data_IF_791003584141
#
_entry.id   IF_791003584141
#
_cell.length_a   1.000
_cell.length_b   1.000
_cell.length_c   1.000
_cell.angle_alpha   90.00
_cell.angle_beta   90.00
_cell.angle_gamma   90.00
#
_symmetry.space_group_name_H-M   'P 1'
#
loop_
_entity.id
_entity.type
_entity.pdbx_description
1 polymer ?
#
# COMPACT_ATOMS: atom_id res chain seq x y z
N UNK A 1 -5.74 -8.07 -2.20
CA UNK A 1 -4.37 -8.06 -1.92
C UNK A 1 -3.71 -8.58 -3.24
N UNK A 2 -3.54 -6.69 -3.50
CA UNK A 2 -2.44 -6.64 -4.69
C UNK A 2 -1.11 -7.21 -4.07
N UNK A 3 -0.74 -8.26 -3.30
CA UNK A 3 0.27 -8.44 -3.12
C UNK A 3 0.60 -9.24 -4.33
N UNK A 4 1.83 -8.19 -5.25
CA UNK A 4 2.82 -8.74 -6.03
C UNK A 4 2.69 -10.41 -5.86
N UNK A 5 2.02 -11.42 -6.12
CA UNK A 5 2.43 -12.82 -6.43
C UNK A 5 3.76 -13.14 -5.46
N UNK A 6 4.04 -12.99 -4.07
CA UNK A 6 4.53 -12.87 -3.46
C UNK A 6 4.85 -14.69 -2.15
N UNK A 7 4.89 -15.43 -2.91
CA UNK A 7 4.67 -16.97 -1.39
C UNK A 7 5.17 -17.03 -0.55
N UNK A 8 5.97 -15.76 -0.43
CA UNK A 8 6.32 -15.79 1.20
C UNK A 8 5.42 -14.58 1.96
N UNK A 9 4.57 -14.94 2.56
CA UNK A 9 3.95 -13.81 3.18
C UNK A 9 4.60 -13.23 4.27
N UNK A 10 5.01 -12.26 4.10
CA UNK A 10 5.78 -10.73 5.41
C UNK A 10 3.84 -10.35 5.35
N UNK A 11 3.92 -10.26 6.60
CA UNK A 11 2.90 -9.39 7.12
C UNK A 11 3.36 -7.81 7.05
N UNK A 12 2.67 -7.47 5.82
CA UNK A 12 3.55 -5.82 5.55
C UNK A 12 2.32 -5.21 6.21
N UNK A 13 2.13 -3.88 6.34
CA UNK A 13 1.20 -3.06 6.89
C UNK A 13 0.79 -1.92 5.26
N UNK A 14 -0.56 -1.82 5.14
CA UNK A 14 -0.89 -1.00 3.90
C UNK A 14 -2.15 -0.07 4.57
N UNK A 15 -2.24 0.82 3.51
CA UNK A 15 -3.61 1.53 3.86
C UNK A 15 -4.47 2.00 2.58
N UNK A 16 -5.13 2.42 2.34
CA UNK A 16 -5.73 3.20 1.51
C UNK A 16 -6.15 4.39 1.85
N UNK A 17 -6.06 5.52 1.26
CA UNK A 17 -6.58 6.79 1.86
C UNK A 17 -7.95 7.39 0.86
N UNK A 18 -8.80 7.88 1.42
CA UNK A 18 -10.11 8.30 0.75
C UNK A 18 -10.20 9.45 1.65
N UNK A 19 -8.83 10.46 0.77
CA UNK A 19 -9.86 11.84 1.91
C UNK A 19 -10.77 12.86 2.04
N UNK A 20 -11.18 12.37 0.65
CA UNK A 20 -12.72 13.17 0.22
C UNK A 20 -13.85 12.61 1.42
N UNK A 21 -13.75 11.52 1.56
CA UNK A 21 -14.38 10.48 2.81
C UNK A 21 -14.05 10.77 3.97
N UNK A 22 -12.78 11.22 4.49
CA UNK A 22 -12.15 11.29 5.83
C UNK A 22 -11.87 10.14 6.17
N UNK A 23 -11.69 8.97 5.21
CA UNK A 23 -11.59 7.54 5.20
C UNK A 23 -10.13 7.02 5.17
N UNK A 24 -9.65 6.23 6.20
CA UNK A 24 -8.31 5.19 5.66
C UNK A 24 -9.10 3.24 6.15
N UNK A 25 -8.63 2.94 4.89
CA UNK A 25 -8.83 1.27 5.62
C UNK A 25 -7.14 0.79 5.25
N UNK A 26 -7.08 0.00 6.27
CA UNK A 26 -6.00 -0.23 6.35
C UNK A 26 -6.11 -1.87 7.44
N UNK A 27 -4.82 -2.55 7.11
CA UNK A 27 -4.69 -3.50 8.16
C UNK A 27 -4.03 -3.66 9.29
N UNK A 28 -3.45 -1.75 9.83
CA UNK A 28 -2.90 -1.58 11.18
C UNK A 28 -3.77 -1.74 12.10
N UNK A 29 -3.53 -2.67 12.94
CA UNK A 29 -4.61 -2.99 14.41
C UNK A 29 -4.20 -1.62 15.04
N UNK A 30 -3.09 -1.33 15.48
CA UNK A 30 -3.24 -0.50 16.14
C UNK A 30 -3.79 0.81 16.31
N UNK A 31 -3.48 1.17 14.94
CA UNK A 31 -4.09 2.41 14.51
C UNK A 31 -6.03 2.30 14.60
N UNK A 32 -6.26 1.01 13.87
CA UNK A 32 -7.69 0.61 13.93
C UNK A 32 -8.08 0.93 15.96
N UNK A 33 -7.40 0.30 16.91
CA UNK A 33 -7.82 0.48 17.81
C UNK A 33 -7.54 1.66 18.35
N UNK A 34 -6.74 2.30 18.14
CA UNK A 34 -6.54 3.76 18.74
C UNK A 34 -7.60 4.85 18.15
N UNK A 35 -8.13 4.80 16.67
CA UNK A 35 -9.03 5.29 16.51
C UNK A 35 -10.52 5.24 17.11
N UNK A 36 -10.69 3.89 17.28
CA UNK A 36 -11.99 3.59 18.58
C UNK A 36 -11.58 3.82 19.71
N UNK A 37 -10.64 3.81 20.47
CA UNK A 37 -10.39 4.66 21.97
C UNK A 37 -10.80 6.27 21.53
N UNK A 38 -9.80 6.70 20.42
CA UNK A 38 -10.18 8.30 20.37
C UNK A 38 -11.31 8.41 20.22
N UNK A 39 -12.89 7.41 19.49
CA UNK A 39 -14.06 8.10 19.22
C UNK A 39 -14.94 7.64 20.60
N UNK A 40 -14.42 6.75 21.21
CA UNK A 40 -14.93 6.23 22.79
C UNK A 40 -14.47 7.65 23.90
N UNK A 41 -13.56 8.46 23.34
CA UNK A 41 -13.14 8.99 24.64
C UNK A 41 -12.53 10.68 24.27
N UNK A 42 -13.59 11.12 23.27
CA UNK A 42 -13.36 12.61 22.56
C UNK A 42 -13.24 13.82 23.64
N UNK A 43 -14.38 13.64 24.42
CA UNK A 43 -14.47 14.64 25.37
C UNK A 43 -12.77 14.79 26.32
N UNK A 44 -12.20 13.74 26.37
CA UNK A 44 -11.17 13.98 27.41
C UNK A 44 -9.91 14.30 26.21
N UNK A 45 -9.98 13.94 24.95
CA UNK A 45 -9.10 14.76 23.77
C UNK A 45 -9.26 16.19 23.65
N UNK A 46 -10.93 16.60 23.80
CA UNK A 46 -10.89 18.28 24.32
C UNK A 46 -10.11 18.76 24.91
N UNK A 47 -10.27 17.84 26.13
CA UNK A 47 -9.76 18.50 27.69
C UNK A 47 -8.46 18.19 27.80
N UNK A 48 -7.95 17.73 27.07
CA UNK A 48 -6.36 17.80 27.05
C UNK A 48 -5.98 18.53 25.56
N UNK A 49 -6.19 19.53 24.60
CA UNK A 49 -6.16 20.94 24.26
C UNK A 49 -6.44 21.93 25.09
N UNK A 50 -7.24 21.57 25.73
CA UNK A 50 -7.24 23.45 26.61
C UNK A 50 -6.77 23.03 27.79
N UNK A 51 -5.80 22.34 27.62
CA UNK A 51 -4.78 22.32 28.95
C UNK A 51 -3.48 22.33 28.39
N UNK A 52 -3.01 22.03 27.24
CA UNK A 52 -1.76 22.18 26.37
C UNK A 52 -1.30 23.24 26.35
N UNK A 53 -0.34 23.03 27.43
CA UNK A 53 1.01 24.23 27.09
C UNK A 53 1.09 25.12 25.65
N UNK A 54 1.35 26.08 25.50
CA UNK A 54 1.69 27.02 24.04
C UNK A 54 3.18 25.72 23.68
N UNK A 55 3.75 25.13 24.19
CA UNK A 55 5.27 24.64 23.88
C UNK A 55 4.43 22.93 23.36
N UNK A 56 3.35 22.41 23.50
CA UNK A 56 2.82 21.05 23.62
C UNK A 56 1.47 21.51 22.64
N UNK A 57 0.88 22.48 22.41
CA UNK A 57 -0.37 22.79 21.57
C UNK A 57 -0.57 22.33 20.41
N UNK A 58 0.54 22.43 19.53
CA UNK A 58 1.04 22.32 18.27
C UNK A 58 0.84 20.55 18.00
N UNK A 59 1.46 20.07 18.62
CA UNK A 59 1.87 18.44 19.13
C UNK A 59 -0.08 17.91 19.01
N UNK A 60 -0.40 18.01 20.10
CA UNK A 60 -1.76 18.07 20.41
C UNK A 60 -2.54 18.48 19.60
N UNK A 61 -2.29 19.28 18.64
CA UNK A 61 -3.61 19.26 17.87
C UNK A 61 -2.88 18.55 16.46
N UNK A 62 -1.82 18.58 16.22
CA UNK A 62 -1.88 17.78 15.02
C UNK A 62 -2.05 15.95 15.19
N UNK A 63 -1.67 15.84 16.28
CA UNK A 63 -2.21 14.36 17.15
C UNK A 63 -4.05 13.81 16.74
N UNK A 64 -4.52 14.99 17.36
CA UNK A 64 -5.94 15.26 17.18
C UNK A 64 -6.28 14.99 15.84
N UNK A 65 -6.19 15.85 14.91
CA UNK A 65 -6.37 15.83 13.49
C UNK A 65 -6.08 14.76 13.22
N UNK A 66 -4.95 13.95 13.45
CA UNK A 66 -4.64 12.96 12.73
C UNK A 66 -6.06 11.76 13.06
N UNK A 67 -6.71 11.78 14.56
CA UNK A 67 -7.05 10.95 15.03
C UNK A 67 -8.65 10.94 14.68
N UNK A 68 -9.04 12.46 13.84
CA UNK A 68 -10.48 12.38 13.24
C UNK A 68 -10.76 11.77 11.73
N UNK A 69 -9.91 11.32 11.46
CA UNK A 69 -9.88 10.19 10.19
C UNK A 69 -10.62 8.86 10.50
N UNK A 70 -11.62 8.70 9.59
CA UNK A 70 -11.86 7.36 9.94
C UNK A 70 -11.06 6.06 10.09
N UNK A 71 -10.97 5.36 10.55
CA UNK A 71 -9.97 4.03 10.29
C UNK A 71 -10.69 3.24 10.45
N UNK A 72 -10.65 2.23 9.28
CA UNK A 72 -11.57 0.88 8.72
C UNK A 72 -10.72 0.10 8.55
N UNK A 73 -11.30 -1.34 9.46
CA UNK A 73 -10.01 -2.68 8.81
C UNK A 73 -11.09 -2.52 7.20
N UNK A 74 -10.20 -3.56 6.62
CA UNK A 74 -10.07 -3.81 5.14
C UNK A 74 -11.78 -4.72 5.03
N UNK A 75 -11.74 -5.62 6.04
CA UNK A 75 -12.69 -6.89 5.78
C UNK A 75 -14.41 -6.55 5.57
N UNK A 76 -14.70 -6.87 4.10
CA UNK A 76 -16.13 -6.53 3.88
C UNK A 76 -16.23 -5.18 3.09
N UNK A 77 -15.01 -4.83 2.90
CA UNK A 77 -15.11 -3.17 2.24
C UNK A 77 -14.55 -4.06 1.02
N UNK A 78 -15.52 -3.05 -0.13
CA UNK A 78 -15.39 -3.55 -1.28
C UNK A 78 -14.84 -2.00 -2.01
N UNK A 79 -13.47 -2.33 -2.83
CA UNK A 79 -13.03 -1.09 -3.58
C UNK A 79 -13.81 -0.58 -4.58
N UNK A 80 -14.60 -1.23 -5.03
CA UNK A 80 -15.32 -0.72 -6.95
C UNK A 80 -16.27 0.71 -6.32
N UNK A 81 -17.35 0.69 -5.28
CA UNK A 81 -18.12 1.58 -5.03
C UNK A 81 -17.45 2.89 -4.68
N UNK A 82 -16.12 3.18 -4.31
CA UNK A 82 -15.10 4.16 -3.79
C UNK A 82 -14.08 4.54 -5.07
N UNK A 83 -13.98 3.63 -5.77
CA UNK A 83 -13.39 3.94 -7.26
C UNK A 83 -14.71 4.41 -8.27
N UNK A 84 -15.47 4.28 -8.51
CA UNK A 84 -16.40 4.98 -9.07
C UNK A 84 -17.20 5.98 -8.75
N UNK A 85 -16.50 6.38 -6.82
CA UNK A 85 -17.21 7.59 -7.35
C UNK A 85 -15.99 9.23 -6.73
N UNK A 86 -14.82 8.76 -6.92
CA UNK A 86 -13.65 9.71 -6.52
C UNK A 86 -12.72 9.32 -7.78
N UNK A 87 -12.83 8.02 -8.48
CA UNK A 87 -12.50 7.98 -10.15
C UNK A 87 -10.52 7.07 -9.28
N UNK A 88 -10.03 8.00 -8.08
CA UNK A 88 -8.64 7.40 -7.69
C UNK A 88 -8.52 7.25 -6.28
N UNK A 89 -7.45 6.36 -5.78
CA UNK A 89 -7.31 6.50 -4.73
C UNK A 89 -6.03 6.27 -4.65
N UNK A 90 -5.29 6.83 -3.34
CA UNK A 90 -3.92 6.53 -3.05
C UNK A 90 -4.02 5.38 -2.13
N UNK A 91 -2.98 4.71 -2.37
CA UNK A 91 -2.55 2.97 -1.78
C UNK A 91 -1.01 3.06 -1.48
N UNK A 92 -0.88 3.07 0.01
CA UNK A 92 0.05 2.91 0.75
C UNK A 92 0.76 1.59 1.05
N UNK A 93 1.22 1.01 0.46
CA UNK A 93 2.08 -0.49 0.97
C UNK A 93 3.38 -0.50 1.53
N UNK A 94 3.74 -1.24 2.67
CA UNK A 94 4.90 -1.20 3.80
C UNK A 94 5.11 -0.48 4.11
N UNK A 95 4.86 0.30 5.30
CA UNK A 95 5.00 1.49 5.72
C UNK A 95 6.48 1.54 6.06
N UNK A 96 7.61 0.90 5.97
CA UNK A 96 9.05 0.74 6.04
C UNK A 96 9.53 0.98 4.74
N UNK A 97 9.15 0.72 3.41
CA UNK A 97 9.73 1.18 2.67
C UNK A 97 9.17 2.28 2.02
N UNK A 98 7.83 2.56 2.08
CA UNK A 98 7.07 3.75 1.63
C UNK A 98 6.53 3.95 0.11
N UNK A 99 6.16 2.38 -0.30
CA UNK A 99 5.87 2.17 -1.64
C UNK A 99 4.17 2.99 -1.52
N UNK A 100 4.35 4.30 -2.34
CA UNK A 100 3.15 4.85 -3.00
C UNK A 100 2.29 4.48 -4.47
N UNK A 101 1.27 4.14 -3.95
CA UNK A 101 0.34 3.50 -5.59
C UNK A 101 -0.64 4.82 -5.67
N UNK A 102 -0.98 4.93 -6.90
CA UNK A 102 -2.21 5.43 -7.04
C UNK A 102 -3.01 4.31 -8.34
N UNK A 103 -4.38 4.24 -7.52
CA UNK A 103 -5.20 3.16 -8.24
C UNK A 103 -6.60 4.70 -8.85
N UNK A 104 -6.40 4.96 -10.52
CA UNK A 104 -7.12 5.09 -11.13
C UNK A 104 -8.26 4.34 -11.75
N UNK A 105 -9.47 4.73 -11.75
CA UNK A 105 -10.68 3.91 -12.63
C UNK A 105 -10.96 4.69 -14.02
N UNK A 106 -10.31 3.94 -15.37
CA UNK A 106 -10.62 4.60 -16.40
C UNK A 106 -11.70 3.84 -17.27
N UNK A 107 -11.89 2.92 -17.25
CA UNK A 107 -13.19 2.79 -17.37
C UNK A 107 -14.17 1.30 -16.85
N UNK A 108 -15.45 1.48 -16.95
CA UNK A 108 -16.38 0.29 -16.28
C UNK A 108 -16.83 -0.33 -17.28
N UNK A 109 -16.64 -2.19 -17.49
CA UNK A 109 -17.31 -2.55 -18.64
C UNK A 109 -18.15 -3.39 -18.03
N UNK A 110 -19.44 -3.74 -18.67
CA UNK A 110 -20.96 -4.51 -18.45
C UNK A 110 -20.18 -5.99 -18.96
N UNK A 111 -19.28 -6.31 -19.89
CA UNK A 111 -19.30 -7.50 -20.43
C UNK A 111 -18.00 -8.25 -20.39
N UNK A 112 -17.57 -8.10 -19.14
CA UNK A 112 -16.39 -8.97 -18.74
C UNK A 112 -16.88 -10.55 -18.23
N UNK A 113 -16.28 -11.42 -18.83
CA UNK A 113 -16.43 -12.75 -18.71
C UNK A 113 -16.07 -14.09 -17.86
N UNK A 114 -14.64 -13.27 -17.70
CA UNK A 114 -13.69 -14.52 -17.87
C UNK A 114 -13.21 -14.28 -15.96
N UNK A 115 -13.97 -13.78 -14.99
CA UNK A 115 -14.45 -13.92 -14.01
C UNK A 115 -12.87 -13.93 -13.46
N UNK A 116 -11.90 -13.53 -13.39
CA UNK A 116 -10.73 -13.06 -12.78
C UNK A 116 -9.74 -11.88 -13.48
N UNK A 117 -9.18 -11.36 -12.74
CA UNK A 117 -8.44 -10.21 -13.14
C UNK A 117 -7.45 -10.37 -14.53
N UNK A 118 -7.40 -9.08 -15.15
CA UNK A 118 -6.71 -9.62 -16.34
C UNK A 118 -5.89 -8.24 -16.65
N UNK A 119 -4.43 -8.45 -16.66
CA UNK A 119 -3.69 -7.40 -16.99
C UNK A 119 -3.47 -7.35 -18.57
N UNK A 120 -3.86 -6.06 -19.03
CA UNK A 120 -4.25 -5.25 -20.56
C UNK A 120 -2.48 -4.94 -21.03
N UNK A 121 -2.08 -3.80 -19.86
CA UNK A 121 -0.86 -3.52 -20.41
C UNK A 121 -0.07 -2.98 -19.42
N UNK A 122 1.21 -2.68 -19.26
CA UNK A 122 1.73 -2.70 -18.42
C UNK A 122 3.44 -2.19 -18.95
N UNK A 123 4.41 -1.17 -18.20
CA UNK A 123 5.74 -1.04 -17.98
C UNK A 123 6.27 -1.27 -17.07
N UNK A 124 7.61 -1.41 -17.51
CA UNK A 124 8.85 -1.57 -15.70
C UNK A 124 8.64 -3.19 -15.64
N UNK A 125 9.03 -2.93 -14.23
CA UNK A 125 9.35 -4.31 -13.79
C UNK A 125 9.59 -3.98 -11.92
N UNK A 126 8.04 -4.16 -11.43
CA UNK A 126 8.26 -4.26 -9.75
C UNK A 126 8.89 -4.89 -9.26
N UNK A 127 9.42 -3.50 -8.38
CA UNK A 127 10.47 -3.95 -7.16
C UNK A 127 10.34 -5.68 -6.72
N UNK A 128 11.43 -5.85 -6.17
CA UNK A 128 11.37 -7.48 -5.56
C UNK A 128 10.85 -6.95 -4.02
N UNK A 129 10.56 -8.03 -3.15
CA UNK A 129 10.45 -7.84 -1.77
C UNK A 129 11.59 -7.29 -0.79
N UNK A 130 11.44 -6.33 -0.01
CA UNK A 130 12.55 -6.11 0.89
C UNK A 130 13.60 -5.62 0.03
N UNK A 131 13.71 -4.80 -1.12
CA UNK A 131 14.49 -4.26 -1.53
C UNK A 131 15.04 -2.78 -0.50
N UNK A 132 14.30 -2.56 0.02
CA UNK A 132 14.53 -1.17 0.88
C UNK A 132 14.02 0.00 -0.19
N UNK A 133 12.76 0.03 -0.45
CA UNK A 133 12.13 1.10 -1.07
C UNK A 133 12.46 1.81 -2.54
N UNK A 134 12.32 2.93 -2.77
CA UNK A 134 12.62 3.21 -4.21
C UNK A 134 14.33 3.23 -4.36
N UNK A 135 15.38 4.09 -2.89
CA UNK A 135 16.56 4.33 -3.47
C UNK A 135 17.18 2.86 -3.33
N UNK A 136 16.37 1.89 -2.31
CA UNK A 136 17.01 0.69 -2.50
C UNK A 136 16.73 -0.42 -3.91
N UNK A 137 16.07 0.07 -5.12
CA UNK A 137 15.40 -0.57 -6.06
C UNK A 137 16.35 -0.34 -6.98
N UNK A 138 16.61 1.22 -7.04
CA UNK A 138 17.18 1.89 -7.76
C UNK A 138 18.87 1.50 -7.99
N UNK A 139 19.29 1.07 -6.99
CA UNK A 139 20.79 0.25 -6.28
C UNK A 139 20.61 -1.30 -6.92
N UNK A 140 19.46 -1.80 -6.34
CA UNK A 140 19.43 -2.80 -6.72
C UNK A 140 19.41 -3.23 -8.96
N UNK A 141 18.69 -2.30 -9.43
CA UNK A 141 18.85 -2.04 -10.80
C UNK A 141 20.22 -1.81 -11.16
N UNK A 142 20.68 -1.22 -10.70
CA UNK A 142 21.77 -0.94 -11.03
C UNK A 142 23.34 -1.97 -11.20
N UNK A 143 23.31 -2.50 -9.76
CA UNK A 143 24.18 -4.24 -9.70
C UNK A 143 23.60 -4.98 -10.68
N UNK A 144 22.08 -5.27 -10.59
CA UNK A 144 21.56 -6.52 -11.06
C UNK A 144 21.64 -6.38 -12.68
N UNK A 145 21.70 -5.41 -13.40
CA UNK A 145 21.94 -5.08 -14.71
C UNK A 145 23.35 -5.33 -15.28
N UNK A 146 24.34 -4.79 -14.35
CA UNK A 146 25.54 -4.58 -14.75
C UNK A 146 26.44 -5.99 -14.37
N UNK A 147 26.90 -7.01 -15.43
CA UNK A 147 27.71 -7.85 -15.29
C UNK A 147 29.07 -7.93 -14.88
N UNK A 148 29.58 -6.22 -14.61
CA UNK A 148 31.22 -5.98 -13.92
C UNK A 148 31.08 -5.86 -13.04
N UNK A 149 29.74 -5.58 -12.63
CA UNK A 149 29.83 -4.73 -10.93
C UNK A 149 30.16 -5.90 -10.05
N UNK A 150 30.88 -5.51 -8.74
CA UNK A 150 31.78 -6.71 -7.63
C UNK A 150 30.25 -7.42 -7.29
N UNK A 151 29.60 -7.17 -7.30
CA UNK A 151 28.23 -7.60 -5.85
C UNK A 151 27.27 -8.02 -7.09
N UNK A 152 27.26 -8.72 -8.38
CA UNK A 152 27.08 -8.57 -9.34
C UNK A 152 26.25 -10.00 -9.16
N UNK A 153 26.87 -11.20 -9.30
CA UNK A 153 27.07 -12.69 -8.44
C UNK A 153 26.25 -12.80 -7.45
N UNK A 154 26.03 -11.64 -6.44
CA UNK A 154 25.54 -11.95 -5.42
C UNK A 154 23.74 -11.57 -5.28
N UNK A 155 24.38 -10.20 -5.62
CA UNK A 155 22.66 -9.55 -6.38
C UNK A 155 21.82 -10.50 -7.28
N UNK A 156 22.53 -11.65 -8.15
CA UNK A 156 21.80 -12.18 -8.94
C UNK A 156 21.12 -13.31 -7.92
N UNK A 157 21.69 -13.94 -7.15
CA UNK A 157 21.26 -15.01 -6.30
C UNK A 157 19.99 -14.45 -5.17
N UNK A 158 20.32 -13.32 -4.55
CA UNK A 158 19.48 -13.00 -3.32
C UNK A 158 18.38 -12.27 -4.80
N UNK A 159 18.15 -12.20 -6.03
CA UNK A 159 17.10 -11.92 -7.12
C UNK A 159 16.41 -13.21 -7.01
N UNK A 160 17.38 -13.93 -7.29
CA UNK A 160 16.37 -15.21 -7.61
C UNK A 160 15.80 -15.91 -6.15
N UNK A 161 16.24 -15.32 -4.78
CA UNK A 161 15.81 -16.14 -3.82
C UNK A 161 14.38 -15.11 -3.34
N UNK A 162 14.46 -13.75 -3.93
CA UNK A 162 13.33 -13.27 -3.79
C UNK A 162 11.88 -13.66 -5.10
N UNK A 163 12.59 -14.57 -5.85
CA UNK A 163 11.84 -14.80 -7.52
C UNK A 163 11.59 -13.69 -8.36
N UNK A 164 12.53 -12.82 -8.42
CA UNK A 164 12.35 -11.67 -8.98
C UNK A 164 12.04 -12.21 -10.44
N UNK A 165 11.63 -11.33 -11.42
CA UNK A 165 10.85 -11.76 -12.65
C UNK A 165 11.45 -10.32 -13.38
N UNK A 166 11.67 -9.87 -14.23
CA UNK A 166 11.45 -8.69 -15.29
C UNK A 166 10.17 -9.22 -15.89
N UNK A 167 9.36 -7.61 -16.24
CA UNK A 167 8.06 -7.55 -16.66
C UNK A 167 7.36 -8.75 -17.23
N UNK A 168 6.83 -9.61 -17.43
CA UNK A 168 6.08 -10.34 -18.33
C UNK A 168 4.73 -10.41 -17.91
N UNK A 169 3.93 -9.53 -19.14
CA UNK A 169 2.47 -9.94 -18.82
C UNK A 169 1.93 -11.16 -19.18
N UNK A 170 2.52 -12.45 -20.08
CA UNK A 170 1.59 -13.62 -20.23
C UNK A 170 1.42 -13.96 -18.91
N UNK A 171 3.38 -14.25 -18.24
CA UNK A 171 3.41 -14.81 -16.74
C UNK A 171 2.41 -13.97 -15.24
N UNK A 172 2.20 -12.62 -15.74
CA UNK A 172 1.31 -12.07 -14.82
C UNK A 172 -0.27 -12.62 -15.25
N UNK A 173 -0.52 -12.41 -16.39
CA UNK A 173 -1.89 -13.40 -16.77
C UNK A 173 -2.44 -14.38 -16.02
N UNK A 174 -1.01 -14.99 -16.04
CA UNK A 174 -1.28 -16.47 -15.57
C UNK A 174 -1.39 -16.69 -13.99
N UNK A 175 -0.74 -16.20 -13.52
CA UNK A 175 -0.90 -15.69 -12.11
C UNK A 175 -1.95 -15.47 -11.59
N UNK A 176 -2.82 -13.99 -12.08
CA UNK A 176 -4.04 -13.92 -12.31
C UNK A 176 -4.97 -14.03 -12.00
N UNK A 177 -5.16 -15.69 -13.26
CA UNK A 177 -5.61 -16.71 -13.44
C UNK A 177 -6.18 -17.63 -12.22
N UNK A 178 -5.09 -17.27 -11.19
CA UNK A 178 -5.37 -18.40 -10.14
C UNK A 178 -5.30 -17.80 -8.56
N UNK A 179 -6.12 -16.37 -9.11
CA UNK A 179 -6.69 -15.60 -7.99
C UNK A 179 -8.26 -15.89 -7.69
N UNK A 180 -8.68 -16.88 -8.04
CA UNK A 180 -10.03 -17.03 -7.49
C UNK A 180 -10.27 -17.95 -6.22
#
# INVERSE_FOLDING_TARGET
NFQSGYPHGGYHLYRFDLPEENLAVTNDEEAYLEHQHYNKNKALYVKRLKKASPAHLKFEQFHQERLKIKIRNPTGLKIDKYLEAHKEIHYLYDFGSDWQFTITLENIVEDYYFGYPTLLDGAETAPPEDVGGIDGFYEFLAIYRDATHPEYEEMKQWAQSQWFKEYDPDRTNSFLKCLN
#
